data_IF_420791476860
#
_entry.id   IF_420791476860
#
_cell.length_a   1.000
_cell.length_b   1.000
_cell.length_c   1.000
_cell.angle_alpha   90.00
_cell.angle_beta   90.00
_cell.angle_gamma   90.00
#
_symmetry.space_group_name_H-M   'P 1'
#
loop_
_entity.id
_entity.type
_entity.pdbx_description
1 polymer ?
#
# COMPACT_ATOMS: atom_id res chain seq x y z
N UNK A 1 -21.45 6.22 0.84
CA UNK A 1 -20.42 5.86 0.11
C UNK A 1 -19.56 5.97 0.91
N UNK A 2 -18.74 5.19 1.93
CA UNK A 2 -18.05 5.70 3.47
C UNK A 2 -16.47 5.10 3.10
N UNK A 3 -15.54 6.10 3.21
CA UNK A 3 -14.04 5.52 3.04
C UNK A 3 -14.02 4.83 3.48
N UNK A 4 -14.41 4.42 4.74
CA UNK A 4 -13.55 2.75 5.66
C UNK A 4 -13.78 1.49 4.86
N UNK A 5 -15.33 1.89 3.98
CA UNK A 5 -15.84 0.76 3.25
C UNK A 5 -15.34 0.32 1.97
N UNK A 6 -14.91 1.66 1.29
CA UNK A 6 -14.37 1.56 0.08
C UNK A 6 -12.82 1.76 -0.61
N UNK A 7 -11.70 1.93 0.68
CA UNK A 7 -10.71 2.88 0.66
C UNK A 7 -10.37 3.97 0.71
N UNK A 8 -9.40 4.56 0.38
CA UNK A 8 -8.38 5.76 0.43
C UNK A 8 -7.29 5.97 -0.39
N UNK A 9 -7.12 5.92 -1.25
CA UNK A 9 -5.55 5.18 -2.07
C UNK A 9 -4.92 7.13 -1.86
N UNK A 10 -3.67 6.79 -1.14
CA UNK A 10 -3.03 8.28 -1.54
C UNK A 10 -1.96 8.37 -2.02
N UNK A 11 -1.55 6.86 -2.15
CA UNK A 11 0.03 6.95 -3.06
C UNK A 11 0.19 5.58 -4.14
N UNK A 12 0.29 6.19 -5.06
CA UNK A 12 0.24 4.37 -6.29
C UNK A 12 1.99 4.85 -6.73
N UNK A 13 2.34 4.19 -6.86
CA UNK A 13 4.14 3.87 -6.89
C UNK A 13 4.09 2.84 -8.23
N UNK A 14 4.59 2.92 -9.37
CA UNK A 14 4.47 1.52 -10.35
C UNK A 14 5.89 1.16 -10.76
N UNK A 15 6.19 -0.33 -10.44
CA UNK A 15 7.73 -1.01 -10.61
C UNK A 15 7.59 -0.97 -11.80
N UNK A 16 8.53 -0.33 -12.79
CA UNK A 16 8.41 -0.63 -14.24
C UNK A 16 9.41 -1.90 -14.48
N UNK A 17 9.93 -2.13 -13.27
CA UNK A 17 11.07 -3.65 -13.82
C UNK A 17 9.86 -5.12 -13.66
N UNK A 18 8.66 -5.04 -12.65
CA UNK A 18 8.38 -6.30 -12.66
C UNK A 18 6.66 -5.84 -13.25
N UNK A 19 6.34 -4.50 -13.49
CA UNK A 19 5.21 -4.69 -14.15
C UNK A 19 4.04 -4.32 -12.65
N UNK A 20 4.90 -4.07 -11.83
CA UNK A 20 3.38 -4.23 -10.43
C UNK A 20 3.07 -2.51 -9.92
N UNK A 21 1.69 -2.43 -9.82
CA UNK A 21 1.36 -0.82 -9.04
C UNK A 21 1.30 -1.29 -7.86
N UNK A 22 1.78 -0.59 -6.79
CA UNK A 22 1.74 -0.52 -5.57
C UNK A 22 1.02 0.68 -5.09
N UNK A 23 0.02 0.58 -3.96
CA UNK A 23 -0.63 1.54 -3.42
C UNK A 23 -0.72 1.36 -2.20
N UNK A 24 -1.01 2.58 -1.35
CA UNK A 24 -0.63 2.76 -0.26
C UNK A 24 -2.24 3.26 0.22
N UNK A 25 -2.88 2.90 0.96
CA UNK A 25 -4.22 2.87 1.24
C UNK A 25 -4.39 3.45 2.73
N UNK A 26 -5.22 4.66 3.15
CA UNK A 26 -5.33 5.07 4.19
C UNK A 26 -6.20 4.16 5.64
N UNK A 27 -6.80 2.95 4.87
CA UNK A 27 -7.82 2.42 5.82
C UNK A 27 -7.17 0.25 5.28
N UNK A 28 -6.98 0.02 4.33
CA UNK A 28 -6.31 -1.27 3.40
C UNK A 28 -4.76 -1.27 3.32
N UNK A 29 -3.86 -0.37 4.11
CA UNK A 29 -2.73 -0.47 4.08
C UNK A 29 -1.88 -0.52 2.86
N UNK A 30 -1.19 -1.29 2.78
CA UNK A 30 -0.05 -1.49 1.67
C UNK A 30 -0.80 -2.27 0.68
N UNK A 31 -0.64 -2.37 -0.95
CA UNK A 31 -1.40 -3.37 -1.66
C UNK A 31 -1.19 -3.45 -2.79
N UNK A 32 -0.78 -4.05 -3.36
CA UNK A 32 -0.24 -4.56 -4.88
C UNK A 32 -1.14 -5.09 -5.81
N UNK A 33 -0.92 -4.57 -7.26
CA UNK A 33 -1.90 -5.10 -8.08
C UNK A 33 -0.86 -5.57 -9.45
N UNK A 34 -1.01 -6.33 -9.28
CA UNK A 34 0.17 -7.38 -10.94
C UNK A 34 -0.51 -7.29 -12.08
N UNK A 35 0.15 -6.96 -12.98
CA UNK A 35 -0.34 -7.11 -14.47
C UNK A 35 -1.51 -7.86 -14.93
N UNK A 36 -1.62 -9.04 -14.56
CA UNK A 36 -2.69 -10.24 -14.47
C UNK A 36 -3.82 -9.88 -13.36
N UNK A 37 -3.52 -8.93 -12.75
CA UNK A 37 -4.83 -8.68 -11.40
C UNK A 37 -5.44 -7.79 -11.69
N UNK A 38 -6.73 -8.17 -12.11
CA UNK A 38 -8.07 -7.01 -11.92
C UNK A 38 -8.61 -6.43 -10.47
N UNK A 39 -7.88 -6.49 -9.33
CA UNK A 39 -8.04 -6.43 -8.01
C UNK A 39 -6.97 -6.45 -7.55
N UNK A 40 -6.81 -4.93 -6.81
CA UNK A 40 -5.57 -5.02 -5.17
C UNK A 40 -5.46 -6.11 -4.47
N UNK A 41 -4.46 -6.80 -4.19
CA UNK A 41 -4.10 -7.78 -2.78
C UNK A 41 -3.19 -7.14 -1.72
N UNK A 42 -3.63 -7.32 -0.46
CA UNK A 42 -2.72 -6.87 0.50
C UNK A 42 -1.20 -7.34 0.57
N UNK A 43 -0.19 -6.61 0.67
CA UNK A 43 1.23 -6.81 -0.10
C UNK A 43 1.92 -7.49 2.03
N UNK A 44 1.75 -8.72 2.03
CA UNK A 44 2.28 -9.12 2.86
C UNK A 44 1.51 -9.85 4.08
N UNK A 45 1.43 -10.56 4.48
CA UNK A 45 0.50 -10.89 5.79
C UNK A 45 1.46 -10.34 7.01
N UNK A 46 2.88 -10.25 6.91
CA UNK A 46 3.43 -10.44 8.47
C UNK A 46 4.00 -9.02 8.42
N UNK A 47 4.06 -7.78 8.17
CA UNK A 47 5.23 -6.47 7.90
C UNK A 47 5.09 -6.14 9.25
N UNK A 48 4.01 -5.88 10.39
CA UNK A 48 3.59 -5.12 11.02
C UNK A 48 3.23 -5.56 12.51
N UNK A 49 2.32 -7.49 12.80
CA UNK A 49 1.56 -7.52 13.93
C UNK A 49 0.29 -6.67 14.07
N UNK A 50 -0.09 -5.87 12.73
CA UNK A 50 -0.56 -4.65 13.19
C UNK A 50 -1.53 -4.50 11.65
N UNK A 51 -2.89 -4.04 11.38
CA UNK A 51 -2.84 -3.58 10.09
C UNK A 51 -1.92 -2.73 9.65
N UNK A 52 -1.17 -2.79 8.89
CA UNK A 52 -0.75 -0.71 8.51
C UNK A 52 -1.95 -0.56 8.12
N UNK A 53 -1.79 0.87 9.04
CA UNK A 53 -2.95 1.88 9.38
C UNK A 53 -2.31 3.21 8.47
N UNK A 54 -3.14 3.80 7.38
CA UNK A 54 -2.77 5.04 7.53
C UNK A 54 -1.06 5.22 6.92
N UNK A 55 -1.21 4.10 5.49
CA UNK A 55 0.29 4.41 4.98
C UNK A 55 0.34 6.03 4.37
N UNK A 56 1.36 6.48 3.57
CA UNK A 56 1.00 7.42 3.22
C UNK A 56 2.04 7.91 2.17
N UNK A 57 3.15 7.19 1.63
CA UNK A 57 4.14 6.89 0.57
C UNK A 57 4.44 5.51 0.77
N UNK A 58 5.02 5.21 -0.59
CA UNK A 58 5.55 4.70 -1.25
C UNK A 58 7.14 4.71 -2.04
N UNK A 59 8.19 4.21 -2.10
CA UNK A 59 9.08 4.43 -2.86
C UNK A 59 9.67 3.17 -2.90
N UNK A 60 10.14 2.90 -4.33
CA UNK A 60 11.03 1.53 -4.96
C UNK A 60 12.12 1.95 -5.53
N UNK A 61 13.45 1.51 -5.15
CA UNK A 61 14.57 1.42 -5.64
C UNK A 61 14.77 0.23 -6.86
N UNK A 62 14.94 1.41 -7.88
CA UNK A 62 14.70 0.95 -9.54
C UNK A 62 15.73 -0.62 -9.41
N UNK A 63 16.66 -0.17 -9.19
CA UNK A 63 17.99 -1.04 -9.05
C UNK A 63 17.76 -2.64 -8.26
N UNK A 64 17.33 -2.35 -6.80
CA UNK A 64 17.33 -3.78 -6.05
C UNK A 64 15.90 -4.02 -5.58
N UNK A 65 14.54 -3.27 -6.24
CA UNK A 65 13.27 -4.04 -6.13
C UNK A 65 12.73 -3.67 -4.65
N UNK A 66 13.42 -3.06 -3.87
CA UNK A 66 13.58 -2.71 -2.24
C UNK A 66 12.49 -1.43 -2.45
N UNK A 67 11.18 -1.68 -1.33
CA UNK A 67 9.94 -0.93 -1.25
C UNK A 67 9.93 -0.56 0.28
N UNK A 68 10.07 0.50 0.37
CA UNK A 68 10.22 1.50 1.20
C UNK A 68 8.72 2.45 1.77
N UNK A 69 8.53 2.40 2.67
CA UNK A 69 6.78 2.68 3.02
C UNK A 69 6.86 3.71 4.16
N UNK A 70 5.64 4.37 4.56
CA UNK A 70 5.74 5.72 5.68
C UNK A 70 4.46 5.58 6.06
N UNK A 71 4.21 5.30 7.03
CA UNK A 71 2.97 5.29 8.03
C UNK A 71 3.44 6.72 8.79
N UNK A 72 1.74 7.34 8.69
CA UNK A 72 1.17 8.70 9.38
C UNK A 72 1.38 8.43 11.10
N UNK A 73 0.96 7.27 11.70
CA UNK A 73 0.90 7.11 12.52
C UNK A 73 -0.02 5.87 12.86
N UNK A 74 0.61 4.94 14.17
CA UNK A 74 -0.13 3.85 15.04
C UNK A 74 -0.58 4.12 15.94
N UNK A 75 -0.83 5.40 16.49
CA UNK A 75 -2.19 5.90 17.80
C UNK A 75 -3.26 6.41 17.24
N UNK A 76 -3.31 7.17 15.84
CA UNK A 76 -4.26 8.36 15.42
C UNK A 76 -4.40 7.62 13.92
N UNK A 77 -5.05 6.60 13.68
CA UNK A 77 -5.54 5.95 12.45
C UNK A 77 -6.85 7.03 11.98
N UNK A 78 -6.79 7.03 10.66
CA UNK A 78 -8.16 7.93 9.85
C UNK A 78 -9.32 6.63 10.23
N UNK A 79 -10.37 7.47 10.57
CA UNK A 79 -11.76 6.88 10.93
C UNK A 79 -12.56 6.26 9.92
#
# INVERSE_FOLDING_TARGET
>A
MNEHECGRPFVLKFNNNIGELYVADAYFGLRVVSPEDNVSKPLGPELAGSPLSFANTIEIDHETGVVCFTEISTRFPRK
#
